data_IF_950692894518
#
_entry.id   IF_950692894518
#
_cell.length_a   1.000
_cell.length_b   1.000
_cell.length_c   1.000
_cell.angle_alpha   90.00
_cell.angle_beta   90.00
_cell.angle_gamma   90.00
#
_symmetry.space_group_name_H-M   'P 1'
#
loop_
_entity.id
_entity.type
_entity.pdbx_description
1 polymer ?
#
# COMPACT_ATOMS: atom_id res chain seq x y z
N UNK A 1 -6.68 20.55 8.82
CA UNK A 1 -7.33 18.91 8.51
C UNK A 1 -6.26 17.72 9.09
N UNK A 2 -7.02 17.00 10.42
CA UNK A 2 -6.16 16.39 10.46
C UNK A 2 -5.53 15.36 9.99
N UNK A 3 -4.05 14.51 9.27
CA UNK A 3 -4.06 13.40 8.43
C UNK A 3 -4.15 11.91 8.66
N UNK A 4 -4.91 11.35 7.67
CA UNK A 4 -5.61 10.08 7.85
C UNK A 4 -5.18 9.21 8.09
N UNK A 5 -5.33 8.30 9.15
CA UNK A 5 -4.68 7.18 10.14
C UNK A 5 -4.81 6.22 8.70
N UNK A 6 -3.61 5.63 9.42
CA UNK A 6 -3.48 4.04 8.37
C UNK A 6 -4.66 3.75 8.48
N UNK A 7 -5.61 3.34 9.62
CA UNK A 7 -6.92 2.59 9.92
C UNK A 7 -8.01 3.39 8.85
N UNK A 8 -7.93 4.49 8.54
CA UNK A 8 -8.78 5.23 7.58
C UNK A 8 -8.75 5.19 6.19
N UNK A 9 -7.47 4.81 5.76
CA UNK A 9 -7.28 4.25 3.99
C UNK A 9 -7.63 2.56 4.48
N UNK A 10 -7.63 1.83 4.92
CA UNK A 10 -8.17 0.68 4.64
C UNK A 10 -9.72 0.33 5.13
N UNK A 11 -10.50 1.54 5.52
CA UNK A 11 -11.83 1.71 5.75
C UNK A 11 -12.35 2.10 4.20
N UNK A 12 -11.88 3.52 3.95
CA UNK A 12 -11.69 4.36 2.76
C UNK A 12 -11.93 2.98 1.37
N UNK A 13 -10.70 2.42 1.23
CA UNK A 13 -10.83 1.18 0.17
C UNK A 13 -11.50 0.35 0.99
N UNK A 14 -12.28 0.04 1.48
CA UNK A 14 -13.09 -1.04 1.87
C UNK A 14 -12.47 -2.61 2.47
N UNK A 15 -10.96 -2.48 2.54
CA UNK A 15 -9.89 -3.50 3.24
C UNK A 15 -10.06 -3.55 4.56
N UNK A 16 -10.83 -3.10 5.15
CA UNK A 16 -10.71 -2.94 6.92
C UNK A 16 -10.77 -4.64 7.51
N UNK A 17 -11.62 -5.15 6.29
CA UNK A 17 -12.09 -6.64 7.17
C UNK A 17 -10.37 -7.47 6.96
N UNK A 18 -9.34 -6.64 5.88
CA UNK A 18 -7.93 -7.49 5.69
C UNK A 18 -6.95 -6.70 6.77
N UNK A 19 -7.14 -5.95 7.24
CA UNK A 19 -5.92 -4.63 7.66
C UNK A 19 -5.05 -5.45 9.15
N UNK A 20 -5.41 -6.37 10.11
CA UNK A 20 -4.69 -7.23 10.12
C UNK A 20 -3.92 -8.14 9.80
N UNK A 21 -3.96 -8.58 8.92
CA UNK A 21 -3.30 -9.55 7.81
C UNK A 21 -2.42 -8.51 7.12
N UNK A 22 -3.04 -7.66 6.20
CA UNK A 22 -2.33 -6.74 5.89
C UNK A 22 -1.18 -5.99 6.53
N UNK A 23 -1.19 -5.73 8.15
CA UNK A 23 -0.26 -5.95 9.22
C UNK A 23 0.72 -6.31 9.35
N UNK A 24 0.30 -7.37 9.82
CA UNK A 24 1.35 -8.43 9.65
C UNK A 24 2.54 -9.04 8.78
N UNK A 25 1.76 -9.11 7.67
CA UNK A 25 2.57 -9.35 6.37
C UNK A 25 3.43 -8.06 5.90
N UNK A 26 3.19 -6.43 6.17
CA UNK A 26 4.16 -5.51 5.58
C UNK A 26 5.07 -5.92 7.22
N UNK A 27 4.71 -6.12 8.31
CA UNK A 27 5.61 -6.02 9.70
C UNK A 27 6.89 -7.21 9.35
N UNK A 28 6.61 -8.36 8.78
CA UNK A 28 7.04 -9.41 8.43
C UNK A 28 8.11 -9.58 7.44
N UNK A 29 7.42 -8.61 6.27
CA UNK A 29 8.68 -8.45 5.40
C UNK A 29 9.49 -6.95 5.45
N UNK A 30 9.19 -5.90 6.80
CA UNK A 30 10.17 -5.03 6.65
C UNK A 30 9.56 -3.52 6.53
N UNK A 31 8.49 -3.41 6.22
CA UNK A 31 7.41 -1.97 5.51
C UNK A 31 7.01 -1.02 6.43
N UNK A 32 7.28 -0.25 5.67
CA UNK A 32 6.76 1.05 7.11
C UNK A 32 5.13 1.37 6.37
N UNK A 33 4.74 1.92 7.38
CA UNK A 33 3.58 2.55 7.51
C UNK A 33 3.19 3.19 5.97
N UNK A 34 4.10 4.23 5.54
CA UNK A 34 4.33 4.80 4.24
C UNK A 34 4.13 3.86 2.98
N UNK A 35 4.54 2.76 2.70
CA UNK A 35 4.60 1.93 2.12
C UNK A 35 3.31 1.05 2.22
N UNK A 36 2.58 1.05 3.49
CA UNK A 36 1.48 -0.31 3.55
C UNK A 36 0.25 1.26 3.44
N UNK A 37 0.38 2.42 3.19
CA UNK A 37 -0.69 3.59 2.78
C UNK A 37 -0.99 3.50 1.12
N UNK A 38 0.31 3.35 0.62
CA UNK A 38 0.68 3.47 -0.71
C UNK A 38 -0.07 2.34 -1.61
N UNK A 39 0.60 1.13 -0.53
CA UNK A 39 0.06 -0.17 -1.41
C UNK A 39 -1.33 -0.71 -1.38
N UNK A 40 -2.25 0.06 -0.27
CA UNK A 40 -3.73 -0.15 0.06
C UNK A 40 -4.18 0.75 -0.75
N UNK A 41 -4.10 1.92 -1.57
CA UNK A 41 -4.24 2.70 -2.14
C UNK A 41 -4.09 1.93 -3.77
N UNK A 42 -3.14 1.50 -3.70
CA UNK A 42 -2.43 1.27 -5.55
C UNK A 42 -4.04 -0.35 -5.46
N UNK A 43 -3.81 -1.28 -4.37
CA UNK A 43 -4.95 -2.47 -4.62
C UNK A 43 -6.25 -1.55 -4.70
N UNK A 44 -6.53 -0.55 -3.74
CA UNK A 44 -7.60 -0.07 -4.30
C UNK A 44 -8.01 0.33 -5.97
N UNK A 45 -6.98 0.85 -6.66
CA UNK A 45 -6.75 1.24 -7.62
C UNK A 45 -7.21 -0.18 -8.83
N UNK A 46 -6.58 -1.20 -8.55
CA UNK A 46 -6.40 -2.75 -9.28
C UNK A 46 -7.87 -3.46 -9.06
N UNK A 47 -8.26 -3.45 -7.31
CA UNK A 47 -10.11 -3.78 -7.35
C UNK A 47 -10.93 -3.42 -8.38
N UNK A 48 -10.68 -1.77 -8.83
CA UNK A 48 -12.05 -0.86 -9.23
C UNK A 48 -11.32 -1.37 -11.03
N UNK A 49 -10.22 -1.63 -11.17
CA UNK A 49 -9.88 -1.96 -12.55
C UNK A 49 -10.10 -3.32 -12.81
N UNK A 50 -9.88 -4.41 -12.73
CA UNK A 50 -10.13 -5.87 -12.09
C UNK A 50 -10.19 -6.56 -10.83
N UNK A 51 -11.80 -6.44 -10.49
CA UNK A 51 -12.37 -7.14 -8.79
C UNK A 51 -11.95 -8.42 -9.45
N UNK A 52 -11.16 -9.53 -7.93
CA UNK A 52 -11.51 -10.95 -7.94
C UNK A 52 -12.59 -11.52 -7.79
N UNK A 53 -12.62 -12.43 -9.35
CA UNK A 53 -13.43 -12.97 -9.33
C UNK A 53 -13.86 -14.16 -8.78
N UNK A 54 -13.07 -14.75 -7.51
CA UNK A 54 -12.75 -16.13 -6.43
C UNK A 54 -11.75 -15.20 -5.72
N UNK A 55 -12.28 -15.76 -4.28
CA UNK A 55 -11.20 -15.46 -2.76
C UNK A 55 -10.29 -14.43 -2.84
N UNK A 56 -11.51 -13.27 -2.69
CA UNK A 56 -10.89 -11.63 -2.83
C UNK A 56 -9.22 -12.06 -1.54
N UNK A 57 -9.46 -12.31 -0.15
CA UNK A 57 -8.43 -12.54 0.48
C UNK A 57 -7.25 -13.05 -0.05
N UNK A 58 -7.18 -14.09 -0.74
CA UNK A 58 -5.90 -14.58 -1.34
C UNK A 58 -5.66 -13.59 -2.72
N UNK A 59 -5.87 -12.90 -3.31
CA UNK A 59 -5.90 -11.95 -4.65
C UNK A 59 -5.33 -10.58 -3.83
N UNK A 60 -6.20 -9.92 -2.49
CA UNK A 60 -5.75 -8.81 -1.91
C UNK A 60 -3.89 -9.50 -1.15
N UNK A 61 -3.93 -10.79 -0.61
CA UNK A 61 -2.48 -10.82 -0.29
C UNK A 61 -1.63 -10.76 -1.50
N UNK A 62 -1.90 -10.87 -2.54
CA UNK A 62 -0.70 -11.46 -3.38
C UNK A 62 -0.29 -10.15 -4.55
N UNK A 63 -1.64 -8.86 -4.44
CA UNK A 63 -1.70 -8.25 -4.86
C UNK A 63 -1.32 -7.05 -3.74
N UNK A 64 -1.64 -6.68 -2.39
CA UNK A 64 -0.74 -5.83 -1.68
C UNK A 64 0.80 -6.21 -1.88
N UNK A 65 0.98 -7.66 -1.41
CA UNK A 65 2.78 -7.69 -1.42
C UNK A 65 3.40 -7.09 -2.70
N UNK A 66 3.19 -7.37 -4.11
CA UNK A 66 3.15 -6.93 -5.22
C UNK A 66 3.38 -5.61 -4.94
N UNK A 67 2.11 -4.32 -4.00
CA UNK A 67 2.47 -2.78 -4.41
C UNK A 67 2.99 -2.68 -3.33
N UNK A 68 3.64 -3.40 -2.42
CA UNK A 68 4.28 -2.72 -1.18
C UNK A 68 5.72 -2.89 -2.08
N UNK A 69 6.03 -3.58 -2.78
CA UNK A 69 7.49 -3.71 -3.72
C UNK A 69 7.92 -2.45 -4.40
N UNK A 70 6.04 -2.30 -4.96
CA UNK A 70 6.15 -0.87 -6.04
C UNK A 70 5.96 0.26 -5.17
N UNK A 71 5.05 0.25 -4.11
CA UNK A 71 5.27 1.75 -3.32
C UNK A 71 6.93 2.18 -2.44
N UNK A 72 7.43 0.95 -2.07
CA UNK A 72 8.84 1.27 -1.92
C UNK A 72 9.75 1.84 -2.91
N UNK A 73 10.10 1.16 -3.76
CA UNK A 73 10.39 1.85 -4.91
C UNK A 73 10.42 2.81 -5.30
N UNK A 74 8.56 3.93 -5.46
CA UNK A 74 8.72 4.45 -5.89
C UNK A 74 9.24 5.95 -4.80
N UNK A 75 9.02 5.48 -3.35
CA UNK A 75 9.15 6.03 -2.80
C UNK A 75 11.02 6.14 -2.57
N UNK A 76 11.75 5.70 -2.54
CA UNK A 76 13.14 5.59 -2.49
C UNK A 76 13.23 6.46 -4.28
N UNK A 77 12.44 6.28 -5.35
CA UNK A 77 12.82 7.05 -6.53
C UNK A 77 12.60 8.64 -5.98
N UNK A 78 11.50 8.93 -5.31
CA UNK A 78 11.09 10.06 -5.31
C UNK A 78 12.32 10.94 -4.52
N UNK A 79 12.39 10.53 -3.35
CA UNK A 79 13.65 10.76 -2.52
C UNK A 79 15.14 11.25 -2.76
N UNK A 80 15.30 10.29 -4.06
CA UNK A 80 16.95 10.48 -4.49
C UNK A 80 16.45 11.43 -5.35
N UNK A 81 15.36 11.39 -6.62
CA UNK A 81 14.60 12.80 -6.97
C UNK A 81 15.00 14.24 -6.10
N UNK A 82 14.26 13.97 -4.97
CA UNK A 82 14.27 15.55 -4.02
C UNK A 82 16.20 15.68 -3.74
N UNK A 83 16.65 14.59 -3.58
CA UNK A 83 17.95 14.76 -2.99
C UNK A 83 18.78 15.52 -4.10
N UNK A 84 18.97 15.24 -5.32
CA UNK A 84 19.48 15.48 -6.96
C UNK A 84 19.15 17.17 -6.91
N UNK A 85 17.80 17.38 -6.41
CA UNK A 85 17.21 19.14 -7.33
C UNK A 85 17.82 19.54 -6.19
N UNK A 86 17.45 19.52 -4.67
CA UNK A 86 17.88 20.16 -4.08
C UNK A 86 20.02 20.72 -3.48
N UNK A 87 20.63 19.57 -4.46
CA UNK A 87 22.16 20.09 -4.73
C UNK A 87 22.29 20.78 -5.62
N UNK A 88 21.20 21.06 -6.68
CA UNK A 88 21.87 22.27 -7.79
C UNK A 88 21.30 23.66 -7.34
#
# INVERSE_FOLDING_TARGET
MKRPSLEDYFKVTGFHDLQLMALKLAKDLGYEEREIIEAVCKVNDKFNQYPPTKNRVAWFRKVFEEKLKEGRADILANTAKKSYLSKR
#
